data_IF_464978724679
#
_entry.id   IF_464978724679
#
_cell.length_a   1.000
_cell.length_b   1.000
_cell.length_c   1.000
_cell.angle_alpha   90.00
_cell.angle_beta   90.00
_cell.angle_gamma   90.00
#
_symmetry.space_group_name_H-M   'P 1'
#
loop_
_entity.id
_entity.type
_entity.pdbx_description
1 polymer ?
#
# COMPACT_ATOMS: atom_id res chain seq x y z
N UNK A 1 -20.01 3.38 -12.46
CA UNK A 1 -19.87 1.85 -13.24
C UNK A 1 -20.06 0.73 -12.34
N UNK A 2 -20.79 -0.43 -12.50
CA UNK A 2 -20.93 -1.37 -11.59
C UNK A 2 -19.96 -2.34 -12.06
N UNK A 3 -19.48 -2.69 -10.71
CA UNK A 3 -18.50 -3.48 -10.96
C UNK A 3 -18.97 -5.13 -9.99
N UNK A 4 -19.25 -6.48 -10.63
CA UNK A 4 -20.11 -7.64 -9.88
C UNK A 4 -19.02 -8.26 -10.03
N UNK A 5 -18.60 -9.20 -8.88
CA UNK A 5 -17.38 -10.15 -8.10
C UNK A 5 -17.71 -11.28 -8.95
N UNK A 6 -16.89 -11.96 -9.11
CA UNK A 6 -16.63 -13.15 -9.86
C UNK A 6 -17.91 -14.12 -8.64
N UNK A 7 -17.75 -14.41 -7.36
CA UNK A 7 -18.52 -14.81 -6.75
C UNK A 7 -20.34 -14.73 -6.66
N UNK A 8 -20.95 -13.86 -7.07
CA UNK A 8 -22.01 -13.48 -7.79
C UNK A 8 -22.95 -14.40 -9.02
N UNK A 9 -21.62 -14.97 -9.98
CA UNK A 9 -21.85 -15.06 -11.03
C UNK A 9 -20.85 -16.78 -11.40
N UNK A 10 -20.51 -17.37 -10.63
CA UNK A 10 -20.10 -18.58 -11.10
C UNK A 10 -20.96 -19.59 -11.14
N UNK A 11 -21.12 -19.88 -12.60
CA UNK A 11 -22.16 -20.46 -12.53
C UNK A 11 -22.03 -21.97 -11.81
N UNK A 12 -21.09 -22.98 -11.77
CA UNK A 12 -20.40 -24.33 -11.13
C UNK A 12 -21.25 -23.88 -9.29
N UNK A 13 -21.30 -22.56 -9.34
CA UNK A 13 -21.55 -22.58 -7.21
C UNK A 13 -22.80 -21.83 -7.40
N UNK A 14 -24.25 -21.97 -7.83
CA UNK A 14 -25.24 -21.39 -8.37
C UNK A 14 -26.31 -22.64 -8.02
N UNK A 15 -26.93 -22.21 -6.71
CA UNK A 15 -27.57 -23.84 -6.37
C UNK A 15 -29.11 -23.96 -7.78
N UNK A 16 -30.12 -24.80 -7.27
CA UNK A 16 -31.42 -24.93 -8.20
C UNK A 16 -32.21 -23.70 -8.03
N UNK A 17 -32.19 -22.75 -7.07
CA UNK A 17 -33.21 -21.47 -7.01
C UNK A 17 -32.27 -20.58 -7.56
N UNK A 18 -30.97 -20.85 -8.59
CA UNK A 18 -30.24 -19.24 -8.64
C UNK A 18 -29.79 -18.99 -7.78
N UNK A 19 -29.52 -19.01 -6.30
CA UNK A 19 -28.29 -18.18 -5.16
C UNK A 19 -27.36 -18.90 -5.20
N UNK A 20 -26.23 -17.63 -5.53
CA UNK A 20 -24.65 -18.37 -5.52
C UNK A 20 -24.36 -18.44 -3.89
N UNK A 21 -23.55 -20.21 -3.72
CA UNK A 21 -23.27 -20.65 -2.75
C UNK A 21 -21.92 -20.05 -2.20
N UNK A 22 -21.85 -19.23 -1.21
CA UNK A 22 -20.74 -18.05 -0.81
C UNK A 22 -19.76 -19.06 -0.04
N UNK A 23 -20.82 -20.09 0.75
CA UNK A 23 -19.63 -20.43 1.73
C UNK A 23 -20.12 -21.84 1.98
N UNK A 24 -18.94 -22.54 2.32
CA UNK A 24 -19.38 -24.15 1.89
C UNK A 24 -20.03 -24.33 2.97
N UNK A 25 -21.40 -25.51 1.92
CA UNK A 25 -22.25 -25.53 2.96
C UNK A 25 -22.14 -27.18 3.75
N UNK A 26 -23.08 -26.59 4.75
CA UNK A 26 -23.10 -27.96 6.26
C UNK A 26 -23.31 -29.35 5.15
N UNK A 27 -24.45 -28.94 4.10
CA UNK A 27 -24.82 -30.14 3.52
C UNK A 27 -24.84 -29.78 1.86
N UNK A 28 -24.68 -30.92 1.02
CA UNK A 28 -24.04 -30.45 -0.01
C UNK A 28 -25.47 -30.06 -0.91
N UNK A 29 -25.48 -29.12 -1.89
CA UNK A 29 -26.26 -28.60 -2.35
C UNK A 29 -26.76 -28.90 -3.65
N UNK A 30 -27.96 -28.84 -4.18
CA UNK A 30 -27.86 -29.40 -6.05
C UNK A 30 -28.11 -28.40 -6.75
N UNK A 31 -27.20 -27.70 -7.33
CA UNK A 31 -27.35 -26.76 -8.80
C UNK A 31 -28.28 -27.08 -9.56
N UNK A 32 -28.78 -26.16 -10.59
CA UNK A 32 -29.76 -25.56 -11.64
C UNK A 32 -29.83 -27.27 -12.32
N UNK A 33 -28.39 -27.98 -12.81
CA UNK A 33 -28.62 -28.98 -13.92
C UNK A 33 -28.26 -30.24 -12.61
N UNK A 34 -28.27 -30.31 -11.72
CA UNK A 34 -28.13 -31.53 -10.76
C UNK A 34 -26.97 -31.62 -10.23
N UNK A 35 -26.10 -30.90 -10.73
CA UNK A 35 -24.64 -31.40 -10.33
C UNK A 35 -24.17 -31.27 -8.73
N UNK A 36 -23.33 -31.32 -7.49
CA UNK A 36 -23.44 -31.39 -6.02
C UNK A 36 -22.18 -30.00 -6.07
N UNK A 37 -23.01 -29.37 -5.03
CA UNK A 37 -22.06 -28.32 -4.95
C UNK A 37 -21.85 -28.24 -3.40
N UNK A 38 -20.79 -28.80 -2.52
CA UNK A 38 -20.31 -28.99 -1.41
C UNK A 38 -18.90 -28.35 -1.22
N UNK A 39 -18.75 -27.36 -2.14
CA UNK A 39 -17.93 -26.16 -1.48
C UNK A 39 -18.42 -25.29 -2.05
N UNK A 40 -18.13 -24.01 -1.07
CA UNK A 40 -18.42 -22.85 -1.42
C UNK A 40 -17.33 -22.32 -2.64
N UNK A 41 -18.56 -21.22 -3.14
CA UNK A 41 -17.35 -20.29 -4.28
C UNK A 41 -15.84 -19.91 -3.45
N UNK A 42 -16.11 -19.40 -2.30
CA UNK A 42 -15.06 -18.32 -1.94
C UNK A 42 -13.98 -19.32 -1.45
N UNK A 43 -14.23 -20.20 -0.83
CA UNK A 43 -13.31 -21.57 -0.92
C UNK A 43 -12.76 -21.93 -1.84
N UNK A 44 -13.79 -22.08 -3.00
CA UNK A 44 -12.99 -22.40 -4.33
C UNK A 44 -12.00 -21.70 -4.24
N UNK A 45 -12.26 -20.24 -4.65
CA UNK A 45 -11.25 -18.92 -5.32
C UNK A 45 -10.05 -19.27 -3.95
N UNK A 46 -10.34 -19.25 -3.01
CA UNK A 46 -8.93 -19.23 -2.24
C UNK A 46 -8.32 -20.22 -2.57
N UNK A 47 -8.81 -21.43 -2.96
CA UNK A 47 -7.90 -22.82 -3.13
C UNK A 47 -7.17 -22.52 -4.39
N UNK A 48 -7.54 -21.70 -5.18
CA UNK A 48 -7.03 -21.89 -6.30
C UNK A 48 -6.53 -21.06 -6.39
N UNK A 49 -6.64 -19.86 -5.76
CA UNK A 49 -5.41 -18.82 -5.46
C UNK A 49 -3.84 -19.42 -4.72
N UNK A 50 -4.17 -20.23 -4.01
CA UNK A 50 -3.71 -20.99 -2.87
C UNK A 50 -2.23 -21.99 -3.96
N UNK A 51 -3.07 -22.47 -4.80
CA UNK A 51 -2.55 -23.43 -5.85
C UNK A 51 -1.48 -22.35 -6.98
N UNK A 52 -1.94 -21.45 -6.98
CA UNK A 52 -1.25 -20.27 -7.87
C UNK A 52 -0.04 -19.40 -7.67
N UNK A 53 -0.01 -19.53 -6.08
CA UNK A 53 0.69 -18.61 -5.71
C UNK A 53 2.71 -18.97 -6.44
N UNK A 54 2.64 -20.10 -6.31
CA UNK A 54 4.08 -20.21 -7.04
C UNK A 54 4.61 -19.55 -8.20
N UNK A 55 3.31 -19.29 -9.44
CA UNK A 55 3.30 -18.99 -10.51
C UNK A 55 2.41 -17.97 -10.28
N UNK A 56 3.53 -16.14 -10.91
CA UNK A 56 2.35 -15.15 -10.47
C UNK A 56 1.53 -14.99 -11.74
N UNK A 57 2.43 -15.39 -13.00
CA UNK A 57 1.94 -14.44 -14.05
C UNK A 57 0.27 -15.65 -14.11
N UNK A 58 0.13 -16.99 -14.05
CA UNK A 58 -0.92 -17.77 -13.59
C UNK A 58 -1.83 -16.98 -12.09
N UNK A 59 -1.27 -16.59 -11.62
CA UNK A 59 -2.26 -16.07 -10.45
C UNK A 59 -2.92 -14.72 -10.91
N UNK A 60 -2.01 -13.81 -11.35
CA UNK A 60 -2.38 -12.45 -11.86
C UNK A 60 -3.45 -12.80 -13.30
N UNK A 61 -3.40 -13.79 -14.34
CA UNK A 61 -4.28 -13.84 -15.26
C UNK A 61 -5.43 -14.77 -14.54
N UNK A 62 -5.67 -15.35 -13.36
CA UNK A 62 -6.70 -15.78 -12.81
C UNK A 62 -7.57 -14.90 -11.94
N UNK A 63 -6.68 -13.31 -11.07
CA UNK A 63 -7.57 -12.70 -10.75
C UNK A 63 -7.93 -11.89 -12.05
N UNK A 64 -7.73 -11.46 -12.91
CA UNK A 64 -8.52 -11.25 -13.98
C UNK A 64 -9.72 -11.70 -14.74
N UNK A 65 -9.44 -12.99 -14.93
CA UNK A 65 -10.53 -13.70 -15.23
C UNK A 65 -11.70 -13.75 -14.18
N UNK A 66 -11.20 -14.03 -13.07
CA UNK A 66 -12.41 -14.11 -11.47
C UNK A 66 -11.87 -12.96 -10.91
N UNK A 67 -12.32 -12.14 -10.89
CA UNK A 67 -11.81 -10.94 -10.10
C UNK A 67 -13.00 -11.10 -9.21
N UNK A 68 -12.17 -11.02 -7.92
CA UNK A 68 -13.66 -10.23 -6.31
C UNK A 68 -13.38 -8.89 -6.25
N UNK A 69 -12.38 -8.07 -6.35
CA UNK A 69 -12.33 -7.12 -6.87
C UNK A 69 -12.01 -6.24 -7.92
N UNK A 70 -12.19 -4.71 -8.01
CA UNK A 70 -11.81 -4.13 -8.93
C UNK A 70 -10.65 -4.22 -9.26
N UNK A 71 -9.60 -4.09 -8.11
CA UNK A 71 -8.05 -4.46 -8.59
C UNK A 71 -7.78 -5.37 -9.40
N UNK A 72 -8.76 -6.57 -9.06
CA UNK A 72 -8.10 -7.57 -9.71
C UNK A 72 -9.08 -7.83 -10.81
N UNK A 73 -9.85 -6.95 -11.17
CA UNK A 73 -10.27 -6.99 -13.05
C UNK A 73 -9.26 -6.53 -13.50
N UNK A 74 -8.37 -5.46 -13.05
CA UNK A 74 -7.82 -4.32 -13.67
C UNK A 74 -6.26 -4.05 -13.67
N UNK A 75 -5.53 -5.78 -13.44
CA UNK A 75 -4.60 -6.22 -13.57
C UNK A 75 -3.92 -6.37 -14.76
N UNK A 76 -2.79 -5.48 -14.68
CA UNK A 76 -1.98 -5.23 -15.85
C UNK A 76 -1.13 -5.63 -16.37
N UNK A 77 -1.09 -7.05 -17.00
CA UNK A 77 0.24 -7.56 -17.71
C UNK A 77 1.27 -7.07 -18.57
N UNK A 78 1.31 -5.29 -18.28
CA UNK A 78 2.00 -4.54 -19.81
C UNK A 78 4.03 -5.48 -19.55
N UNK A 79 3.79 -5.49 -20.30
CA UNK A 79 5.33 -6.29 -21.18
C UNK A 79 6.02 -5.17 -21.19
N UNK A 80 5.71 -4.19 -21.49
CA UNK A 80 6.05 -2.81 -21.95
C UNK A 80 6.86 -2.04 -20.47
N UNK A 81 6.01 -2.23 -18.91
CA UNK A 81 6.61 -1.64 -18.18
C UNK A 81 7.91 -1.65 -17.78
N UNK A 82 8.62 -0.41 -17.07
CA UNK A 82 9.87 -0.86 -16.67
C UNK A 82 9.83 -1.16 -15.24
N UNK A 83 8.97 -1.26 -14.60
CA UNK A 83 9.24 -2.15 -13.28
C UNK A 83 8.68 -3.91 -13.29
N UNK A 84 9.00 -4.33 -12.29
CA UNK A 84 8.50 -5.63 -12.17
C UNK A 84 7.10 -5.80 -11.67
N UNK A 85 6.05 -5.64 -12.64
CA UNK A 85 4.51 -5.46 -12.26
C UNK A 85 4.02 -6.84 -10.94
N UNK A 86 4.88 -8.29 -11.83
CA UNK A 86 4.69 -9.08 -10.76
C UNK A 86 4.93 -9.06 -9.29
N UNK A 87 6.24 -8.30 -9.12
CA UNK A 87 6.53 -7.83 -7.84
C UNK A 87 5.95 -7.08 -7.13
N UNK A 88 5.33 -6.08 -7.74
CA UNK A 88 4.61 -4.88 -7.31
C UNK A 88 3.11 -5.37 -6.69
N UNK A 89 2.63 -6.56 -7.45
CA UNK A 89 1.26 -7.04 -7.27
C UNK A 89 1.54 -7.93 -6.23
N UNK A 90 2.62 -8.46 -6.40
CA UNK A 90 2.89 -9.29 -4.72
C UNK A 90 2.64 -8.73 -3.25
N UNK A 91 4.04 -7.55 -3.72
CA UNK A 91 3.94 -6.55 -2.08
C UNK A 91 2.48 -5.91 -2.25
N UNK A 92 1.65 -5.50 -3.03
CA UNK A 92 0.64 -5.16 -2.64
C UNK A 92 -0.58 -6.34 -2.26
N UNK A 93 -0.63 -7.24 -2.38
CA UNK A 93 -1.58 -8.30 -2.05
C UNK A 93 -1.10 -8.62 -0.35
N UNK A 94 0.66 -8.73 0.12
CA UNK A 94 0.99 -8.98 1.11
C UNK A 94 0.53 -7.74 2.03
N UNK A 95 0.52 -6.73 1.68
CA UNK A 95 0.14 -4.80 2.06
C UNK A 95 -0.82 -5.20 2.49
N UNK A 96 -1.88 -5.76 1.38
CA UNK A 96 -3.52 -5.73 2.09
C UNK A 96 -3.71 -6.81 3.18
N UNK A 97 -3.08 -8.08 2.99
CA UNK A 97 -3.36 -8.97 4.24
C UNK A 97 -3.68 -7.91 5.31
N UNK A 98 -4.78 -8.45 6.23
CA UNK A 98 -5.12 -7.83 7.29
C UNK A 98 -3.58 -8.19 8.78
N UNK A 99 -2.76 -9.61 8.51
CA UNK A 99 -1.84 -9.85 9.06
C UNK A 99 -0.47 -8.90 9.01
N UNK A 100 -0.66 -8.14 8.02
CA UNK A 100 0.61 -7.60 7.63
C UNK A 100 0.22 -6.09 7.16
N UNK A 101 -0.67 -6.07 7.72
CA UNK A 101 -0.84 -4.58 7.25
C UNK A 101 -0.23 -3.67 8.35
N UNK A 102 0.33 -2.59 8.11
CA UNK A 102 1.12 -1.24 8.45
C UNK A 102 0.29 -0.05 8.75
N UNK A 103 0.25 0.10 10.19
CA UNK A 103 -0.80 0.90 10.65
C UNK A 103 0.08 2.70 9.78
N UNK A 104 -0.70 3.34 9.16
CA UNK A 104 -0.42 4.57 8.86
C UNK A 104 -0.97 5.68 9.35
N UNK A 105 -0.43 6.93 10.13
CA UNK A 105 -0.59 8.21 10.75
C UNK A 105 -0.38 8.97 9.38
N UNK A 106 -1.56 9.78 9.57
CA UNK A 106 -1.32 10.99 8.85
C UNK A 106 -1.37 12.14 9.74
N UNK A 107 -0.42 12.84 9.41
CA UNK A 107 -0.24 14.16 10.44
C UNK A 107 0.91 15.60 9.70
N UNK A 108 1.75 16.05 10.71
CA UNK A 108 2.09 17.34 10.37
C UNK A 108 3.49 17.45 11.78
N UNK A 109 4.70 17.83 11.04
CA UNK A 109 5.72 18.40 11.39
C UNK A 109 5.62 19.76 11.96
N UNK A 110 6.17 19.92 13.15
CA UNK A 110 5.24 21.20 13.86
C UNK A 110 6.90 21.26 14.86
N UNK A 111 7.48 22.91 15.19
CA UNK A 111 8.53 22.86 15.92
C UNK A 111 7.76 23.10 17.31
N UNK A 112 8.28 22.41 18.30
CA UNK A 112 8.24 22.38 19.54
C UNK A 112 7.82 23.80 20.18
N UNK A 113 6.86 23.87 21.07
CA UNK A 113 6.15 25.03 21.74
C UNK A 113 5.73 25.76 20.17
N UNK A 114 5.72 25.70 19.17
CA UNK A 114 5.49 26.90 17.82
C UNK A 114 6.50 28.20 17.78
N UNK A 115 7.49 27.12 18.50
CA UNK A 115 8.82 28.13 18.55
C UNK A 115 10.33 27.59 17.01
N UNK A 116 10.35 28.54 16.26
CA UNK A 116 11.31 27.81 15.25
C UNK A 116 12.37 28.03 16.28
N UNK A 117 13.34 26.87 15.37
CA UNK A 117 14.88 26.43 15.65
C UNK A 117 15.00 25.62 16.75
N UNK A 118 13.67 24.99 17.43
CA UNK A 118 13.63 24.38 18.63
C UNK A 118 13.33 22.59 18.09
N UNK A 119 12.90 21.91 19.25
CA UNK A 119 13.05 20.32 18.79
C UNK A 119 11.62 19.81 17.56
N UNK A 120 11.62 19.38 16.53
CA UNK A 120 10.32 18.95 15.77
C UNK A 120 10.05 17.65 16.70
N UNK A 121 8.24 18.03 16.37
CA UNK A 121 7.30 17.41 16.81
C UNK A 121 6.57 16.34 15.45
N UNK A 122 5.85 15.40 15.51
CA UNK A 122 5.34 14.94 14.58
C UNK A 122 3.52 14.97 15.71
N UNK A 123 2.87 15.35 14.35
CA UNK A 123 1.52 15.62 15.47
C UNK A 123 0.16 15.17 14.41
N UNK A 124 -0.47 14.15 15.12
CA UNK A 124 -1.44 13.58 14.11
C UNK A 124 -2.61 14.44 14.09
N UNK A 125 -2.85 14.86 12.69
CA UNK A 125 -4.02 15.09 12.36
C UNK A 125 -4.55 14.91 11.15
N UNK A 126 -5.99 15.09 10.51
CA UNK A 126 -6.37 14.17 9.36
C UNK A 126 -6.33 15.58 8.17
N UNK A 127 -5.32 16.65 8.38
CA UNK A 127 -5.69 17.45 7.16
C UNK A 127 -4.00 17.54 7.29
N UNK A 128 -3.09 16.52 7.76
CA UNK A 128 -1.85 16.42 7.78
C UNK A 128 -1.41 16.35 5.77
N UNK A 129 0.02 16.36 5.45
CA UNK A 129 0.27 15.75 4.35
C UNK A 129 1.33 14.84 4.67
N UNK A 130 1.95 14.81 5.77
CA UNK A 130 2.80 13.38 6.01
C UNK A 130 2.01 11.90 5.77
N UNK A 131 2.55 11.17 5.74
CA UNK A 131 2.13 9.60 6.19
C UNK A 131 3.16 9.38 6.31
N UNK A 132 3.11 8.43 7.87
CA UNK A 132 4.22 7.73 8.88
C UNK A 132 3.98 6.75 8.76
N UNK A 133 4.77 5.47 8.99
CA UNK A 133 4.35 4.64 9.22
C UNK A 133 5.02 3.88 10.53
N UNK A 134 5.86 4.51 11.12
CA UNK A 134 7.15 4.14 12.06
C UNK A 134 7.65 5.63 12.66
N UNK A 135 7.32 6.30 13.73
CA UNK A 135 8.10 7.19 14.39
C UNK A 135 9.34 6.97 15.37
N UNK A 136 10.54 7.43 15.39
CA UNK A 136 11.33 6.94 16.10
C UNK A 136 11.34 6.87 17.37
N UNK A 137 11.63 5.97 18.54
CA UNK A 137 11.64 6.08 19.78
C UNK A 137 12.26 7.58 20.23
N UNK A 138 11.66 7.80 21.65
CA UNK A 138 11.93 9.06 22.41
C UNK A 138 13.67 9.39 22.76
N UNK A 139 14.35 8.10 22.46
CA UNK A 139 15.64 8.11 22.68
C UNK A 139 16.31 8.33 21.52
N UNK A 140 15.63 8.66 20.14
CA UNK A 140 16.21 8.55 19.14
C UNK A 140 16.16 10.00 18.02
N UNK A 141 14.58 10.41 19.02
CA UNK A 141 14.40 11.74 18.21
C UNK A 141 15.57 12.88 18.50
N UNK A 142 15.03 14.08 17.60
CA UNK A 142 16.03 15.38 18.43
C UNK A 142 17.46 14.70 18.59
N UNK A 143 18.04 14.14 18.37
CA UNK A 143 19.99 13.66 18.63
C UNK A 143 20.65 14.76 17.99
N UNK A 144 21.26 15.51 18.56
CA UNK A 144 22.09 16.57 18.05
C UNK A 144 23.33 16.41 18.18
N UNK A 145 24.68 16.40 17.62
CA UNK A 145 26.17 17.07 17.75
C UNK A 145 25.93 18.37 17.71
N UNK A 146 27.52 18.96 18.55
CA UNK A 146 27.52 20.55 17.67
C UNK A 146 28.99 20.47 17.17
N UNK A 147 28.94 20.60 15.93
CA UNK A 147 30.70 21.14 14.96
C UNK A 147 31.12 22.02 14.73
N UNK A 148 32.36 23.23 14.97
CA UNK A 148 31.92 24.49 14.72
C UNK A 148 31.03 25.73 14.86
N UNK A 149 30.11 24.93 16.17
CA UNK A 149 29.08 25.94 15.83
C UNK A 149 28.18 25.99 15.17
N UNK A 150 27.97 24.42 14.26
CA UNK A 150 26.53 23.89 14.27
C UNK A 150 26.35 22.87 14.19
N UNK A 151 24.86 22.63 14.56
CA UNK A 151 24.43 21.38 14.51
C UNK A 151 23.88 20.28 13.75
N UNK A 152 24.68 19.44 13.73
CA UNK A 152 24.39 18.54 13.14
C UNK A 152 23.44 16.84 13.80
N UNK A 153 22.32 16.13 12.81
CA UNK A 153 21.71 15.33 13.03
C UNK A 153 22.69 14.41 13.81
N UNK A 154 22.54 13.24 15.25
CA UNK A 154 23.40 12.46 15.76
C UNK A 154 23.48 11.04 15.42
N UNK A 155 21.98 10.86 14.56
CA UNK A 155 21.51 9.45 13.82
C UNK A 155 21.34 9.62 12.17
N UNK A 156 22.44 10.67 11.55
CA UNK A 156 22.23 11.20 10.04
C UNK A 156 22.03 9.73 8.97
N UNK A 157 22.93 8.30 9.84
CA UNK A 157 22.94 7.05 9.06
C UNK A 157 21.83 6.32 9.20
N UNK A 158 20.89 6.74 10.07
CA UNK A 158 19.64 5.84 10.28
C UNK A 158 18.99 5.36 9.04
N UNK A 159 18.90 6.19 8.11
CA UNK A 159 17.80 6.55 6.86
C UNK A 159 18.50 7.50 5.68
N UNK A 160 17.60 7.61 4.70
CA UNK A 160 17.59 8.11 4.13
C UNK A 160 16.44 8.71 3.13
N UNK A 161 16.67 10.23 2.70
CA UNK A 161 15.23 10.59 1.91
C UNK A 161 15.89 10.71 0.32
N UNK A 162 14.93 10.35 -0.29
CA UNK A 162 14.60 10.98 -1.54
C UNK A 162 13.91 11.59 -1.90
N UNK A 163 13.96 12.82 -2.61
CA UNK A 163 13.19 13.87 -2.91
C UNK A 163 13.00 13.73 -4.36
N UNK A 164 12.10 14.04 -4.82
CA UNK A 164 11.99 14.15 -6.43
C UNK A 164 11.26 15.41 -6.60
N UNK A 165 11.72 16.95 -6.61
CA UNK A 165 11.32 18.13 -6.81
C UNK A 165 10.07 18.19 -8.04
N UNK A 166 8.60 18.96 -7.74
CA UNK A 166 8.05 19.02 -9.36
C UNK A 166 9.17 20.37 -9.84
N UNK A 167 8.71 20.33 -11.09
CA UNK A 167 8.91 21.45 -11.85
C UNK A 167 7.80 22.61 -12.19
N UNK A 168 8.41 23.87 -12.36
CA UNK A 168 7.46 24.92 -12.01
C UNK A 168 6.90 24.88 -13.63
N UNK A 169 7.56 24.62 -14.46
CA UNK A 169 7.14 24.03 -16.20
C UNK A 169 5.45 23.33 -16.13
N UNK A 170 4.57 24.54 -16.73
CA UNK A 170 3.10 24.03 -16.31
C UNK A 170 3.38 22.82 -17.87
N UNK A 171 2.00 21.79 -16.89
CA UNK A 171 2.27 20.60 -18.06
C UNK A 171 0.56 20.85 -19.28
N UNK A 172 0.67 20.48 -20.27
CA UNK A 172 -0.04 20.65 -21.46
C UNK A 172 -1.83 20.38 -20.88
N UNK A 173 -1.73 19.13 -19.96
CA UNK A 173 -3.22 19.18 -19.76
C UNK A 173 -3.61 20.22 -18.22
N UNK A 174 -2.64 20.87 -17.95
CA UNK A 174 -3.02 21.95 -16.83
C UNK A 174 -2.82 21.42 -15.41
N UNK A 175 -2.64 19.75 -15.08
CA UNK A 175 -2.34 18.77 -13.70
C UNK A 175 -1.00 19.08 -13.29
N UNK A 176 -0.61 20.09 -13.05
CA UNK A 176 1.12 19.85 -12.26
C UNK A 176 1.46 18.97 -11.80
N UNK A 177 2.56 18.24 -12.32
CA UNK A 177 3.48 17.05 -11.65
C UNK A 177 3.46 17.85 -9.84
N UNK A 178 2.98 16.83 -8.89
CA UNK A 178 3.34 17.01 -7.39
C UNK A 178 5.03 16.48 -7.52
N UNK A 179 5.25 17.66 -6.58
CA UNK A 179 6.73 16.70 -5.89
C UNK A 179 6.51 15.28 -4.67
N UNK A 180 7.62 14.43 -5.05
CA UNK A 180 7.31 13.76 -3.77
C UNK A 180 8.74 13.62 -2.80
N UNK A 181 8.38 13.02 -1.90
CA UNK A 181 9.62 12.79 -0.33
C UNK A 181 9.62 11.76 -0.18
N UNK A 182 10.30 10.65 0.25
CA UNK A 182 9.87 9.65 0.84
C UNK A 182 11.27 9.03 1.63
N UNK A 183 11.29 8.76 2.94
CA UNK A 183 12.24 8.53 3.96
C UNK A 183 12.28 6.64 4.01
N UNK A 184 13.53 6.59 4.09
CA UNK A 184 13.52 4.80 4.52
C UNK A 184 14.62 4.72 5.13
N UNK A 185 14.60 3.80 6.27
CA UNK A 185 15.33 3.15 7.13
C UNK A 185 15.99 2.15 6.31
N UNK A 186 17.80 2.42 7.28
CA UNK A 186 18.78 1.61 6.10
C UNK A 186 19.07 0.17 6.78
N UNK A 187 19.24 0.56 8.25
CA UNK A 187 19.95 -0.53 9.24
C UNK A 187 19.18 -0.95 10.40
N UNK A 188 19.01 -2.42 10.69
CA UNK A 188 18.73 -2.88 11.68
C UNK A 188 19.12 -2.37 12.67
N UNK A 189 18.50 -2.11 13.21
CA UNK A 189 19.24 -1.54 15.12
C UNK A 189 17.92 -1.83 15.86
N UNK A 190 18.26 -1.94 17.01
CA UNK A 190 17.54 -2.67 18.48
C UNK A 190 16.13 -1.88 17.66
N UNK A 191 15.87 -0.43 17.60
CA UNK A 191 14.17 -0.03 17.77
C UNK A 191 14.09 0.56 16.19
N UNK A 192 14.91 0.10 15.28
CA UNK A 192 14.59 0.81 14.13
C UNK A 192 14.08 -0.45 12.71
N UNK A 193 13.30 -0.68 12.28
CA UNK A 193 13.34 -1.60 11.37
C UNK A 193 14.13 -1.35 10.18
N UNK A 194 14.68 -2.70 9.52
CA UNK A 194 15.43 -2.51 8.25
C UNK A 194 14.70 -2.64 6.82
N UNK A 195 15.19 -1.36 6.27
CA UNK A 195 14.56 -1.37 4.95
C UNK A 195 13.36 -0.56 4.50
N UNK A 196 12.98 0.23 5.73
CA UNK A 196 11.50 0.23 5.87
C UNK A 196 11.24 1.70 5.44
N UNK A 197 9.97 1.86 5.05
CA UNK A 197 9.62 2.86 4.21
C UNK A 197 8.79 3.57 5.29
N UNK A 198 9.08 4.35 5.92
CA UNK A 198 8.78 5.25 7.05
C UNK A 198 7.82 6.48 7.00
N UNK A 199 8.03 7.29 6.11
CA UNK A 199 7.17 8.21 5.70
C UNK A 199 7.58 8.55 4.28
N UNK A 200 6.30 9.33 4.01
CA UNK A 200 5.88 9.71 2.67
C UNK A 200 5.52 11.06 2.53
N UNK A 201 5.82 12.11 2.18
CA UNK A 201 5.17 13.36 1.40
C UNK A 201 4.82 13.76 0.03
N UNK A 202 3.56 13.44 -0.46
CA UNK A 202 3.01 14.27 -1.87
C UNK A 202 2.52 15.25 -1.91
N UNK A 203 2.78 16.58 -2.56
CA UNK A 203 2.73 17.94 -2.80
C UNK A 203 2.45 18.47 -3.64
N UNK A 204 1.80 19.67 -3.90
CA UNK A 204 1.76 20.71 -4.63
C UNK A 204 2.08 21.82 -4.24
N UNK A 205 3.20 22.42 -3.49
CA UNK A 205 2.95 23.90 -2.29
C UNK A 205 3.12 24.96 -3.95
N UNK A 206 2.93 25.91 -3.34
CA UNK A 206 2.73 27.31 -4.31
C UNK A 206 3.93 27.30 -5.09
N UNK A 207 5.23 27.07 -4.49
CA UNK A 207 6.38 26.97 -5.56
C UNK A 207 7.48 26.10 -4.81
N UNK A 208 8.38 25.70 -5.84
CA UNK A 208 9.27 24.73 -5.27
C UNK A 208 9.80 24.82 -4.31
N UNK A 209 10.56 25.73 -4.07
CA UNK A 209 11.01 26.28 -2.84
C UNK A 209 10.29 26.20 -1.34
N UNK A 210 8.83 25.86 -1.40
CA UNK A 210 8.60 25.40 -0.16
C UNK A 210 7.89 24.01 -0.38
N UNK A 211 8.43 23.29 -0.77
CA UNK A 211 8.33 21.99 -1.09
C UNK A 211 9.61 20.85 -0.06
#
# INVERSE_FOLDING_TARGET
SLFIPMEWNYEGYIDSYGIPVFDTPQKPQQGPQGEIIDLGVIEYWNNEVDGLKKDQDALNEFYRQFPRTTKHAFRDESKESLFNLTKIYEQIDFNEDLKNSISVTKGSFQWQHAKQDTDVIFVPNNDGRFLITWVPPSHLQNKKYSKNGINHPGNAYMGAFGCDPYDISGTVDKRGSKGSLHGLTKFSMEDVPPNHFFLEYIARPQTAEIF
#
